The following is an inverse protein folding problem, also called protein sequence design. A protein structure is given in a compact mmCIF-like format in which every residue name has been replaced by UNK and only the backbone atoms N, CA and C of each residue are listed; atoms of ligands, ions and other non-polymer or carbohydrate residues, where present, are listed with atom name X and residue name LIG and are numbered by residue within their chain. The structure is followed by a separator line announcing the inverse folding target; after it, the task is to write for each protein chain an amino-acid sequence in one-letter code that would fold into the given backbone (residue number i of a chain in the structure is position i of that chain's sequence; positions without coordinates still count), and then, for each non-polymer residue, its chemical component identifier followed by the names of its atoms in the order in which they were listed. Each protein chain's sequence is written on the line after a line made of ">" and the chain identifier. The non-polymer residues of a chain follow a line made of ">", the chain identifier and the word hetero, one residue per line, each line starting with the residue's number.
data_IF_005570969042
#
_entry.id   IF_005570969042
#
_cell.length_a   1.000
_cell.length_b   1.000
_cell.length_c   1.000
_cell.angle_alpha   90.00
_cell.angle_beta   90.00
_cell.angle_gamma   90.00
#
_symmetry.space_group_name_H-M   'P 1'
#
loop_
_entity.id
_entity.type
_entity.pdbx_description
1 polymer ?
#
# COMPACT_ATOMS: atom_id res chain seq x y z
N UNK A 1 -15.60 -21.12 6.05
CA UNK A 1 -15.68 -19.68 6.05
C UNK A 1 -15.05 -19.39 6.07
N UNK A 2 -13.88 -18.43 5.57
CA UNK A 2 -12.56 -17.58 5.97
C UNK A 2 -13.24 -16.16 6.18
N UNK A 3 -12.82 -15.43 6.99
CA UNK A 3 -13.25 -13.59 7.26
C UNK A 3 -12.88 -13.06 6.35
N UNK A 4 -13.23 -12.04 6.10
CA UNK A 4 -13.24 -11.03 5.43
C UNK A 4 -12.01 -10.38 5.72
N UNK A 5 -10.89 -10.16 4.76
CA UNK A 5 -9.36 -10.09 5.02
C UNK A 5 -9.02 -8.81 3.93
N UNK A 6 -8.94 -7.97 4.55
CA UNK A 6 -7.73 -6.56 3.95
C UNK A 6 -6.98 -6.57 4.17
N UNK A 7 -5.90 -6.74 3.09
CA UNK A 7 -4.93 -6.93 2.93
C UNK A 7 -3.76 -5.25 2.67
N UNK A 8 -3.31 -4.81 2.91
CA UNK A 8 -2.95 -2.85 3.78
C UNK A 8 -1.26 -3.17 3.27
N UNK A 9 -0.68 -2.59 2.19
CA UNK A 9 0.52 -2.83 1.80
C UNK A 9 0.67 -3.90 0.38
N UNK A 10 2.39 -4.14 0.09
CA UNK A 10 3.06 -5.03 -0.61
C UNK A 10 2.44 -4.60 -2.17
N UNK A 11 2.82 -5.45 -3.29
CA UNK A 11 2.63 -5.37 -4.53
C UNK A 11 0.93 -5.99 -4.63
N UNK A 12 0.33 -5.49 -5.58
CA UNK A 12 -0.66 -6.43 -5.94
C UNK A 12 -0.61 -7.25 -6.87
N UNK A 13 -0.90 -8.65 -6.13
CA UNK A 13 -0.66 -10.35 -7.16
C UNK A 13 -0.60 -10.06 -8.23
N UNK A 14 0.64 -11.13 -8.80
CA UNK A 14 0.93 -11.03 -10.11
C UNK A 14 1.43 -12.69 -10.45
N UNK A 15 1.43 -13.05 -11.53
CA UNK A 15 1.75 -14.41 -11.85
C UNK A 15 3.26 -14.55 -12.09
N UNK A 16 3.99 -13.35 -12.04
CA UNK A 16 5.36 -13.48 -12.16
C UNK A 16 6.72 -12.82 -11.14
N UNK A 17 5.81 -12.16 -10.35
CA UNK A 17 6.98 -11.57 -9.39
C UNK A 17 6.04 -11.45 -7.53
N UNK A 18 5.09 -12.33 -7.31
CA UNK A 18 4.14 -12.21 -6.34
C UNK A 18 5.07 -13.00 -5.44
N UNK A 19 5.19 -12.58 -4.03
CA UNK A 19 5.81 -13.66 -3.27
C UNK A 19 4.97 -15.04 -3.22
N UNK A 20 6.05 -16.20 -3.13
CA UNK A 20 5.19 -17.30 -2.51
C UNK A 20 4.58 -17.67 -1.25
N UNK A 21 5.19 -16.23 -0.19
CA UNK A 21 4.65 -16.14 0.65
C UNK A 21 3.02 -15.69 0.70
N UNK A 22 2.47 -15.02 0.13
CA UNK A 22 1.05 -14.68 -0.49
C UNK A 22 0.39 -15.83 -0.60
N UNK A 23 0.76 -16.21 -1.82
CA UNK A 23 0.29 -17.98 -2.41
C UNK A 23 -0.33 -18.60 -1.05
N UNK A 24 1.18 -18.90 -0.43
CA UNK A 24 0.92 -19.84 0.83
C UNK A 24 0.11 -18.89 1.90
N UNK A 25 -0.35 -17.99 2.60
CA UNK A 25 -1.15 -17.45 3.36
C UNK A 25 -2.38 -17.39 2.71
N UNK A 26 -2.89 -16.80 1.27
CA UNK A 26 -4.43 -17.31 0.91
C UNK A 26 -4.80 -17.96 -0.16
N UNK A 27 -3.61 -19.16 -0.09
CA UNK A 27 -4.05 -19.43 -1.33
C UNK A 27 -6.09 -21.03 -1.61
N UNK A 28 -6.30 -21.09 0.02
CA UNK A 28 -7.43 -21.52 0.47
C UNK A 28 -8.49 -20.63 0.81
N UNK A 29 -8.12 -19.35 0.21
CA UNK A 29 -9.01 -18.46 0.70
C UNK A 29 -10.03 -18.19 -0.52
N UNK A 30 -11.46 -18.20 -0.40
CA UNK A 30 -12.53 -18.01 -1.24
C UNK A 30 -11.76 -16.03 -1.34
N UNK A 31 -11.88 -16.03 -2.60
CA UNK A 31 -11.31 -14.65 -3.62
C UNK A 31 -12.37 -13.46 -2.88
N UNK A 32 -13.60 -13.61 -3.04
CA UNK A 32 -14.78 -12.62 -2.55
C UNK A 32 -14.33 -12.06 -0.85
N UNK A 33 -13.19 -12.85 -0.42
CA UNK A 33 -13.07 -12.84 0.95
C UNK A 33 -11.76 -11.43 1.32
N UNK A 34 -11.24 -11.60 -0.15
CA UNK A 34 -9.88 -10.89 -0.32
C UNK A 34 -10.02 -9.11 -0.59
N UNK A 35 -9.64 -8.28 -0.21
CA UNK A 35 -9.54 -7.43 -0.78
C UNK A 35 -7.75 -6.62 -0.34
N UNK A 36 -7.20 -5.93 -1.35
CA UNK A 36 -6.07 -5.21 -1.26
C UNK A 36 -6.10 -3.94 -1.30
N UNK A 37 -5.60 -2.99 -0.29
CA UNK A 37 -4.76 -1.59 -0.53
C UNK A 37 -3.50 -1.99 -1.01
N UNK A 38 -3.30 -0.92 -1.82
CA UNK A 38 -1.74 -1.13 -2.56
C UNK A 38 -0.92 0.49 -3.25
N UNK A 39 -0.20 1.03 -3.03
CA UNK A 39 0.48 1.89 -3.49
C UNK A 39 1.42 1.83 -4.86
N UNK A 40 2.04 0.39 -5.26
CA UNK A 40 2.20 0.59 -6.50
C UNK A 40 1.46 0.87 -7.84
N UNK A 41 2.47 1.83 -8.46
CA UNK A 41 2.17 2.06 -9.81
C UNK A 41 1.58 1.50 -11.35
N UNK A 42 1.58 0.07 -11.14
CA UNK A 42 1.32 -1.11 -11.98
C UNK A 42 -0.12 -1.72 -11.92
N UNK A 43 -0.46 -1.72 -12.80
CA UNK A 43 -1.66 -2.28 -12.98
C UNK A 43 -2.18 -3.89 -12.19
N UNK A 44 -2.55 -3.91 -10.90
CA UNK A 44 -3.05 -5.31 -10.82
C UNK A 44 -3.31 -6.45 -12.44
N UNK A 45 -3.13 -7.78 -11.64
CA UNK A 45 -3.90 -8.68 -12.88
C UNK A 45 -4.73 -9.41 -11.75
N UNK A 46 -5.52 -10.56 -12.28
CA UNK A 46 -6.35 -11.92 -11.87
C UNK A 46 -5.33 -12.37 -10.76
N UNK A 47 -5.84 -12.22 -9.85
CA UNK A 47 -4.97 -12.84 -8.29
C UNK A 47 -6.27 -13.43 -7.51
N UNK A 48 -5.65 -13.45 -6.13
CA UNK A 48 -6.75 -14.00 -5.05
C UNK A 48 -7.29 -13.01 -4.63
N UNK A 49 -7.44 -11.49 -5.25
CA UNK A 49 -8.54 -10.57 -4.56
C UNK A 49 -9.39 -10.10 -5.13
N UNK A 50 -10.88 -10.06 -5.22
CA UNK A 50 -11.91 -10.23 -5.53
C UNK A 50 -11.72 -8.46 -5.82
N UNK A 51 -11.50 -7.72 -5.12
CA UNK A 51 -11.18 -6.22 -5.60
C UNK A 51 -10.20 -5.66 -4.69
N UNK A 52 -9.53 -4.54 -5.53
CA UNK A 52 -8.14 -3.71 -4.86
C UNK A 52 -8.66 -2.22 -5.52
N UNK A 53 -8.15 -1.95 -4.45
CA UNK A 53 -7.84 -0.16 -4.03
C UNK A 53 -6.29 0.73 -4.02
N UNK A 54 -6.29 0.84 -5.55
CA UNK A 54 -4.74 1.77 -5.83
C UNK A 54 -4.59 3.03 -5.20
N UNK A 55 -3.95 3.45 -4.66
CA UNK A 55 -3.44 5.01 -4.15
C UNK A 55 -2.34 5.26 -4.48
N UNK A 56 -1.63 5.80 -5.79
CA UNK A 56 -0.40 6.29 -6.05
C UNK A 56 0.21 7.36 -5.38
N UNK A 57 1.77 7.99 -4.96
CA UNK A 57 2.15 9.25 -4.85
C UNK A 57 1.51 10.02 -5.77
N UNK A 58 1.69 9.78 -7.25
CA UNK A 58 1.74 11.55 -7.77
C UNK A 58 -0.09 11.40 -7.65
N UNK A 59 -1.45 10.57 -7.69
CA UNK A 59 -2.59 11.16 -7.68
C UNK A 59 -2.26 11.40 -6.03
N UNK A 60 -2.00 11.53 -4.74
CA UNK A 60 -2.00 11.99 -3.50
C UNK A 60 -1.40 13.18 -3.87
N UNK A 61 -0.09 13.61 -5.00
CA UNK A 61 0.78 14.41 -5.09
C UNK A 61 -0.28 15.90 -5.79
N UNK A 62 -1.05 15.44 -6.58
CA UNK A 62 -2.12 15.94 -7.36
C UNK A 62 -3.19 16.27 -6.64
N UNK A 63 -3.73 15.72 -5.60
CA UNK A 63 -4.96 16.22 -4.49
C UNK A 63 -4.38 17.28 -3.65
N UNK A 64 -3.05 17.18 -3.09
CA UNK A 64 -2.10 18.39 -2.35
C UNK A 64 -1.87 19.26 -3.02
N UNK A 65 -1.71 19.52 -4.56
CA UNK A 65 -1.32 20.74 -5.06
C UNK A 65 -3.09 21.49 -5.29
N UNK A 66 -4.36 20.41 -4.92
CA UNK A 66 -5.78 21.24 -5.22
C UNK A 66 -6.17 21.08 -6.36
N UNK A 67 -6.15 20.00 -6.66
CA UNK A 67 -6.49 19.61 -8.34
C UNK A 67 -7.61 18.50 -7.09
N UNK A 68 -8.62 18.35 -8.37
CA UNK A 68 -9.82 17.81 -8.13
C UNK A 68 -9.93 16.35 -8.67
N UNK A 69 -9.00 15.36 -8.17
CA UNK A 69 -8.94 14.29 -8.52
C UNK A 69 -8.90 13.30 -7.50
N UNK A 70 -9.73 12.21 -7.68
CA UNK A 70 -9.79 10.64 -7.00
C UNK A 70 -8.16 10.09 -6.57
N UNK A 71 -7.96 10.33 -5.49
CA UNK A 71 -6.65 9.50 -5.33
C UNK A 71 -6.55 8.29 -5.40
N UNK A 72 -7.80 7.54 -5.14
CA UNK A 72 -7.50 5.74 -5.76
C UNK A 72 -8.73 5.51 -6.71
N UNK A 73 -8.32 4.55 -7.08
CA UNK A 73 -9.24 3.57 -8.33
C UNK A 73 -8.93 2.40 -7.93
N UNK A 74 -10.23 1.83 -8.27
CA UNK A 74 -10.96 0.61 -7.75
C UNK A 74 -10.84 -0.25 -9.19
N UNK A 75 -10.22 -1.59 -8.76
CA UNK A 75 -10.30 -2.44 -9.96
C UNK A 75 -10.65 -4.24 -8.90
N UNK A 76 -11.96 -4.64 -9.92
CA UNK A 76 -12.89 -5.59 -9.48
C UNK A 76 -12.12 -7.03 -10.67
N UNK A 77 -11.98 -8.03 -9.80
CA UNK A 77 -11.20 -9.51 -10.68
C UNK A 77 -12.02 -9.57 -11.83
N UNK A 78 -13.28 -9.41 -12.10
CA UNK A 78 -13.45 -9.96 -13.86
C UNK A 78 -13.04 -8.64 -14.59
N UNK A 79 -12.42 -7.52 -14.18
CA UNK A 79 -12.12 -6.31 -14.99
C UNK A 79 -10.72 -6.22 -15.06
N UNK A 80 -10.20 -7.46 -14.60
CA UNK A 80 -8.55 -7.44 -14.66
C UNK A 80 -7.99 -8.74 -15.74
N UNK A 81 -7.10 -8.24 -16.47
CA UNK A 81 -6.48 -9.18 -17.38
C UNK A 81 -5.58 -10.64 -16.60
N UNK A 82 -5.80 -11.46 -16.84
CA UNK A 82 -5.14 -13.40 -16.31
C UNK A 82 -3.45 -12.71 -16.46
N UNK A 83 -3.05 -12.24 -17.88
CA UNK A 83 -1.32 -11.87 -17.67
C UNK A 83 -0.82 -10.27 -16.74
N UNK A 84 -0.14 -10.55 -16.31
CA UNK A 84 0.80 -9.40 -15.85
C UNK A 84 1.72 -8.73 -17.05
N UNK A 85 1.57 -7.62 -17.12
CA UNK A 85 2.14 -6.62 -18.10
C UNK A 85 2.88 -5.82 -17.92
N UNK A 86 4.09 -5.55 -18.01
CA UNK A 86 5.47 -4.81 -17.81
C UNK A 86 5.25 -3.70 -17.47
N UNK A 87 4.22 -3.16 -18.57
CA UNK A 87 4.36 -1.81 -19.39
C UNK A 87 3.15 -1.33 -19.20
N UNK A 88 1.93 -1.92 -18.42
CA UNK A 88 0.73 -1.48 -17.69
C UNK A 88 0.66 -0.23 -16.18
N UNK A 89 1.46 0.69 -16.52
CA UNK A 89 1.59 1.65 -15.90
C UNK A 89 0.35 2.17 -15.61
N UNK A 90 -0.12 2.39 -14.48
CA UNK A 90 -1.72 3.30 -14.44
C UNK A 90 -1.34 4.54 -15.23
N UNK A 91 -0.59 5.26 -15.35
CA UNK A 91 -0.11 6.56 -15.76
C UNK A 91 0.71 6.70 -16.58
N UNK A 92 1.05 6.40 -17.92
CA UNK A 92 1.41 6.25 -18.66
C UNK A 92 2.03 7.48 -19.48
N UNK A 93 2.58 8.01 -18.34
CA UNK A 93 2.97 9.40 -18.64
C UNK A 93 4.32 10.04 -17.99
N UNK A 94 4.92 10.79 -17.99
CA UNK A 94 6.93 11.03 -18.02
C UNK A 94 6.99 11.04 -16.82
N UNK A 95 5.91 12.38 -16.16
CA UNK A 95 5.96 13.14 -14.89
C UNK A 95 5.84 12.37 -13.80
N UNK A 96 4.67 11.37 -13.90
CA UNK A 96 4.17 10.34 -12.80
C UNK A 96 5.37 9.26 -12.69
N UNK A 97 5.89 8.78 -13.65
CA UNK A 97 7.36 8.11 -13.64
C UNK A 97 8.18 8.57 -12.96
N UNK A 98 8.80 10.23 -13.30
CA UNK A 98 9.61 10.87 -12.18
C UNK A 98 9.37 10.83 -11.05
N UNK A 99 7.69 11.24 -10.63
CA UNK A 99 7.36 11.12 -9.18
C UNK A 99 8.08 9.62 -8.76
N UNK A 100 7.25 9.25 -9.29
CA UNK A 100 7.60 7.46 -8.90
C UNK A 100 9.27 7.34 -8.66
N UNK A 101 10.30 7.65 -9.70
CA UNK A 101 11.34 7.40 -9.31
C UNK A 101 12.17 8.00 -8.38
N UNK A 102 11.88 9.27 -7.95
CA UNK A 102 11.98 10.58 -6.96
C UNK A 102 11.21 9.84 -5.87
N UNK A 103 10.09 9.29 -5.41
CA UNK A 103 9.33 8.60 -4.24
C UNK A 103 10.42 7.10 -3.72
N UNK A 104 10.66 6.92 -4.53
CA UNK A 104 11.68 5.06 -4.55
C UNK A 104 13.24 5.46 -3.97
N UNK A 105 13.76 7.03 -3.90
CA UNK A 105 14.64 7.29 -3.37
C UNK A 105 14.36 7.58 -2.27
N UNK A 106 15.18 6.23 -1.45
CA UNK A 106 15.05 6.52 0.35
C UNK A 106 16.15 7.27 0.92
N UNK A 107 15.82 8.57 1.02
CA UNK A 107 17.00 9.51 1.58
C UNK A 107 15.79 10.53 2.51
N UNK A 108 16.45 10.99 3.95
CA UNK A 108 15.61 11.31 4.86
C UNK A 108 14.73 12.03 3.97
N UNK A 109 15.14 13.10 3.09
CA UNK A 109 14.28 14.14 2.53
C UNK A 109 13.17 13.45 1.64
N UNK A 110 13.24 12.42 1.15
CA UNK A 110 11.81 11.62 0.49
C UNK A 110 11.51 11.16 1.73
N UNK A 111 11.75 10.23 2.36
CA UNK A 111 10.90 10.46 3.38
C UNK A 111 9.84 11.08 4.35
N UNK A 112 10.39 12.17 4.66
CA UNK A 112 10.05 13.62 5.32
C UNK A 112 8.80 14.10 3.75
N UNK A 113 9.14 14.68 2.86
CA UNK A 113 8.45 15.00 2.03
C UNK A 113 7.31 13.99 1.55
N UNK A 114 7.28 12.40 1.58
CA UNK A 114 6.39 11.13 1.71
C UNK A 114 5.54 12.03 2.47
N UNK A 115 6.06 11.78 4.00
CA UNK A 115 5.58 12.30 5.18
C UNK A 115 4.19 13.44 4.86
N UNK A 116 4.54 14.27 4.61
CA UNK A 116 3.83 15.51 4.29
C UNK A 116 2.72 14.99 3.39
N UNK A 117 3.10 14.35 2.42
CA UNK A 117 1.99 14.33 1.05
C UNK A 117 0.95 13.29 1.61
N UNK A 118 1.11 11.90 1.87
CA UNK A 118 0.42 11.14 3.00
C UNK A 118 -0.15 11.38 4.30
N UNK A 119 -0.49 12.69 4.09
CA UNK A 119 -1.47 12.91 5.51
C UNK A 119 -2.95 12.39 4.99
N UNK A 120 -3.68 12.11 6.24
CA UNK A 120 -4.83 11.47 6.08
C UNK A 120 -6.16 12.03 5.25
N UNK A 121 -5.77 13.26 5.30
CA UNK A 121 -6.82 14.29 4.09
C UNK A 121 -6.64 14.12 3.03
N UNK A 122 -5.51 13.50 2.57
CA UNK A 122 -5.27 13.74 1.09
C UNK A 122 -5.18 11.87 0.22
N UNK A 123 -5.37 11.08 1.03
CA UNK A 123 -5.46 9.81 0.43
C UNK A 123 -7.22 8.96 1.26
N UNK A 124 -7.54 9.68 2.37
CA UNK A 124 -8.77 8.88 2.79
C UNK A 124 -9.66 9.96 2.44
N UNK A 125 -10.37 9.14 1.50
CA UNK A 125 -11.66 9.65 0.50
C UNK A 125 -12.77 9.14 0.69
N UNK A 126 -13.79 9.55 0.57
CA UNK A 126 -14.99 9.37 0.38
C UNK A 126 -14.84 8.14 0.01
N UNK A 127 -14.56 7.74 -1.95
CA UNK A 127 -14.50 6.87 -2.25
C UNK A 127 -14.04 5.56 -1.57
N UNK A 128 -12.78 5.70 -1.01
CA UNK A 128 -11.99 4.88 -0.42
C UNK A 128 -13.00 4.38 0.78
N UNK A 129 -13.95 4.65 1.59
CA UNK A 129 -14.17 4.56 2.33
C UNK A 129 -15.76 3.81 2.20
N UNK A 130 -16.35 4.29 1.33
CA UNK A 130 -17.41 3.56 0.42
C UNK A 130 -17.15 2.31 0.03
N UNK A 131 -15.84 2.10 -0.97
CA UNK A 131 -15.25 1.07 -1.08
C UNK A 131 -15.11 -0.37 0.04
N UNK A 132 -14.50 0.46 1.10
CA UNK A 132 -14.30 -0.27 2.56
C UNK A 132 -15.85 -0.91 3.59
N UNK A 133 -16.42 0.37 3.40
CA UNK A 133 -17.87 0.11 3.72
C UNK A 133 -18.99 -1.06 3.15
N UNK A 134 -18.41 -1.38 1.27
CA UNK A 134 -19.47 -1.89 0.68
C UNK A 134 -18.33 -3.24 1.22
N UNK A 135 -16.94 -3.31 1.55
CA UNK A 135 -16.12 -4.67 1.58
C UNK A 135 -16.72 -5.71 2.91
N UNK A 136 -16.58 -4.30 4.05
CA UNK A 136 -16.52 -4.58 5.24
C UNK A 136 -15.36 -5.91 5.67
N UNK A 137 -14.71 -5.03 6.48
CA UNK A 137 -13.20 -5.96 6.30
C UNK A 137 -13.59 -6.63 8.03
N UNK A 138 -13.43 -7.73 8.13
CA UNK A 138 -12.95 -8.90 9.71
C UNK A 138 -11.54 -8.73 9.95
N UNK A 139 -10.78 -8.46 9.60
CA UNK A 139 -9.46 -8.54 9.53
C UNK A 139 -8.67 -7.79 8.73
N UNK A 140 -7.27 -7.11 9.62
CA UNK A 140 -6.45 -6.53 8.01
C UNK A 140 -5.10 -7.25 8.27
N UNK A 141 -4.67 -7.20 7.09
CA UNK A 141 -3.22 -8.23 7.15
C UNK A 141 -2.28 -7.28 6.77
N UNK A 142 -1.33 -6.57 7.77
CA UNK A 142 -0.63 -5.95 7.25
C UNK A 142 0.86 -6.53 6.39
N UNK A 143 1.08 -5.94 5.41
CA UNK A 143 2.13 -6.56 5.15
C UNK A 143 3.02 -5.42 4.98
N UNK A 144 4.06 -5.38 6.12
CA UNK A 144 5.31 -4.43 6.66
C UNK A 144 5.90 -3.90 5.76
N UNK A 145 6.30 -2.74 5.68
CA UNK A 145 7.31 -2.67 4.84
C UNK A 145 7.65 -1.07 5.19
N UNK A 146 8.52 -0.24 4.71
CA UNK A 146 9.24 1.03 5.61
C UNK A 146 8.57 2.06 5.16
N UNK A 147 7.64 1.76 4.49
CA UNK A 147 6.57 3.12 4.02
C UNK A 147 5.78 3.19 5.11
N UNK A 148 6.28 3.86 6.16
CA UNK A 148 5.43 4.40 7.49
C UNK A 148 3.77 5.03 7.02
N UNK A 149 3.05 5.29 5.98
CA UNK A 149 1.63 5.35 5.37
C UNK A 149 0.90 4.00 5.67
N UNK A 150 2.04 2.65 5.38
CA UNK A 150 1.27 1.28 4.99
C UNK A 150 0.29 1.53 6.05
N UNK A 151 1.26 1.46 7.68
CA UNK A 151 0.89 1.24 8.78
C UNK A 151 -0.14 2.19 9.26
N UNK A 152 -0.12 3.34 8.91
CA UNK A 152 -1.20 4.35 9.35
C UNK A 152 -2.36 4.19 8.78
N UNK A 153 -2.59 3.52 7.10
CA UNK A 153 -3.64 3.23 6.94
C UNK A 153 -4.36 1.56 7.26
N UNK A 154 -3.49 0.70 7.75
CA UNK A 154 -4.16 -0.41 7.91
C UNK A 154 -4.48 -0.03 9.36
N UNK A 155 -4.02 0.87 10.83
CA UNK A 155 -4.58 1.46 11.68
C UNK A 155 -6.03 2.12 11.61
N UNK A 156 -5.76 2.85 10.99
CA UNK A 156 -7.49 3.55 10.16
C UNK A 156 -8.45 3.00 9.75
N UNK A 157 -8.53 1.72 9.26
CA UNK A 157 -9.12 0.47 9.02
C UNK A 157 -9.64 -0.30 9.72
N UNK A 158 -8.57 -0.82 10.78
CA UNK A 158 -8.70 -1.54 12.03
C UNK A 158 -9.74 -0.81 13.07
N UNK A 159 -9.30 0.62 13.34
CA UNK A 159 -10.30 1.27 13.90
C UNK A 159 -11.62 1.62 13.86
N UNK A 160 -11.59 1.77 12.50
CA UNK A 160 -13.14 2.31 11.83
C UNK A 160 -14.06 1.00 11.65
N UNK A 161 -13.32 -0.50 11.74
CA UNK A 161 -14.61 -1.14 11.89
C UNK A 161 -14.02 -2.49 13.19
N UNK A 162 -13.25 -1.56 14.45
CA UNK A 162 -13.15 -2.46 15.18
C UNK A 162 -12.68 -4.01 15.18
N UNK A 163 -11.61 -4.16 14.39
CA UNK A 163 -11.24 -5.71 13.83
C UNK A 163 -9.49 -5.72 14.17
N UNK A 164 -9.29 -6.67 14.28
CA UNK A 164 -7.83 -7.16 14.67
C UNK A 164 -6.81 -6.71 13.48
N UNK A 165 -5.31 -6.55 13.47
CA UNK A 165 -4.29 -6.17 12.46
C UNK A 165 -3.50 -7.50 12.51
N UNK A 166 -3.46 -8.15 11.71
CA UNK A 166 -2.31 -9.35 11.47
C UNK A 166 -1.15 -8.75 11.26
N UNK A 167 0.23 -9.07 11.19
CA UNK A 167 1.24 -8.78 10.57
C UNK A 167 1.97 -9.54 10.19
N UNK A 168 2.63 -9.54 9.44
CA UNK A 168 3.59 -10.65 8.81
C UNK A 168 5.22 -9.43 8.85
N UNK A 169 5.98 -9.65 9.55
CA UNK A 169 7.46 -8.93 9.03
C UNK A 169 8.10 -9.99 8.86
N UNK A 170 8.24 -9.75 7.49
CA UNK A 170 9.56 -10.75 6.82
C UNK A 170 11.06 -10.09 6.80
N UNK A 171 11.23 -8.55 6.93
CA UNK A 171 12.67 -8.20 6.80
C UNK A 171 12.52 -7.50 8.27
N UNK A 172 13.96 -7.56 8.36
CA UNK A 172 14.27 -6.71 9.70
C UNK A 172 14.41 -5.08 9.06
N UNK A 173 13.53 -4.25 8.66
CA UNK A 173 13.59 -2.84 8.99
C UNK A 173 13.93 -2.11 10.20
N UNK A 174 13.77 -2.78 11.35
CA UNK A 174 14.05 -1.88 12.23
C UNK A 174 15.34 -1.53 12.89
N UNK A 175 16.24 -3.15 12.22
CA UNK A 175 18.07 -2.72 12.79
C UNK A 175 18.48 -2.33 12.07
N UNK A 176 18.17 -1.72 10.52
CA UNK A 176 19.12 -0.80 9.77
C UNK A 176 18.69 0.75 10.34
N UNK A 177 17.81 0.85 10.65
CA UNK A 177 17.42 2.38 11.14
C UNK A 177 17.90 2.40 12.81
N UNK A 178 18.31 1.17 13.50
CA UNK A 178 18.96 1.68 15.41
C UNK A 178 20.46 2.02 15.17
N UNK A 179 20.54 0.94 13.99
CA UNK A 179 22.36 0.79 13.46
C UNK A 179 22.62 2.82 13.30
N UNK A 180 22.27 3.00 12.53
CA UNK A 180 22.16 4.78 11.92
C UNK A 180 21.76 5.54 13.32
N UNK A 181 20.77 5.41 14.26
CA UNK A 181 20.39 6.11 14.99
C UNK A 181 21.43 6.11 16.23
N UNK A 182 21.49 4.76 16.50
CA UNK A 182 22.86 4.98 17.25
C UNK A 182 24.23 5.87 17.03
N UNK A 183 24.59 5.34 16.06
CA UNK A 183 26.23 6.19 15.68
C UNK A 183 25.89 7.37 15.44
N UNK A 184 24.85 7.81 15.08
CA UNK A 184 24.37 9.59 15.49
C UNK A 184 24.36 9.88 16.98
N UNK A 185 23.58 9.17 17.83
CA UNK A 185 23.67 9.64 18.85
C UNK A 185 25.00 9.19 19.99
N UNK A 186 25.95 8.74 19.45
CA UNK A 186 27.48 8.10 19.47
C UNK A 186 28.27 9.28 19.39
N UNK A 187 27.78 10.40 18.32
CA UNK A 187 28.66 11.41 17.67
C UNK A 187 28.19 12.46 18.30
N UNK A 188 27.30 12.51 18.73
CA UNK A 188 26.55 13.74 20.09
C UNK A 188 27.22 13.83 21.47
N UNK A 189 27.67 12.64 21.55
CA UNK A 189 28.40 12.50 23.41
C UNK A 189 29.86 12.49 23.14
N UNK A 190 30.41 13.63 22.16
CA UNK A 190 31.91 13.18 21.80
C UNK A 190 32.10 14.80 22.24
N UNK A 191 31.92 15.88 22.34
CA UNK A 191 31.81 17.08 22.56
C UNK A 191 31.59 17.73 23.83
#
# INVERSE_FOLDING_TARGET
>A
MHPRVLIVGTVPYNTKSTSRAFDAYFHYWEKENIAQIFSNTKKPCKGHCETLFQITDHRVLQRWMGKKVDTGVIYHYDDLDTEWKDNDLELGNAKAEAAYKFGGKHTPLTHLLRGILWRKRFWCTEKLNNWLDDFKPECVFLAFSDDYFIPQIAMYVAKRYNVPIVSCIGDDYYFNVEINVLLTVNDFKKD
#
